data_IF_078061855130
#
_entry.id   IF_078061855130
#
_cell.length_a   1.000
_cell.length_b   1.000
_cell.length_c   1.000
_cell.angle_alpha   90.00
_cell.angle_beta   90.00
_cell.angle_gamma   90.00
#
_symmetry.space_group_name_H-M   'P 1'
#
loop_
_entity.id
_entity.type
_entity.pdbx_description
1 polymer ?
#
# COMPACT_ATOMS: atom_id res chain seq x y z
N UNK A 1 4.32 6.49 -11.90
CA UNK A 1 3.50 5.45 -12.60
C UNK A 1 4.49 4.11 -11.71
N UNK A 2 3.37 4.51 -10.37
CA UNK A 2 3.96 3.07 -9.59
C UNK A 2 2.88 1.89 -9.53
N UNK A 3 2.12 1.94 -10.27
CA UNK A 3 1.14 1.01 -10.53
C UNK A 3 1.28 -0.12 -11.14
N UNK A 4 2.38 -0.02 -11.76
CA UNK A 4 2.87 -1.16 -12.41
C UNK A 4 3.07 -2.11 -11.63
N UNK A 5 4.39 -1.71 -11.32
CA UNK A 5 5.18 -3.05 -10.49
C UNK A 5 4.56 -3.56 -9.21
N UNK A 6 3.81 -2.52 -8.76
CA UNK A 6 2.65 -3.14 -7.83
C UNK A 6 1.69 -4.04 -8.06
N UNK A 7 1.03 -3.90 -9.53
CA UNK A 7 0.22 -5.41 -9.84
C UNK A 7 0.98 -6.13 -9.86
N UNK A 8 1.64 -5.82 -10.82
CA UNK A 8 2.74 -7.33 -11.06
C UNK A 8 3.10 -7.95 -9.61
N UNK A 9 3.62 -7.44 -8.81
CA UNK A 9 3.94 -7.81 -6.99
C UNK A 9 2.55 -8.35 -6.94
N UNK A 10 1.32 -7.99 -7.14
CA UNK A 10 -0.01 -8.64 -6.42
C UNK A 10 -0.37 -9.63 -7.15
N UNK A 11 0.30 -9.71 -8.59
CA UNK A 11 0.00 -11.34 -9.30
C UNK A 11 0.89 -12.49 -8.98
N UNK A 12 1.96 -11.64 -8.16
CA UNK A 12 3.14 -12.80 -7.97
C UNK A 12 2.57 -13.48 -7.11
N UNK A 13 1.79 -12.56 -6.23
CA UNK A 13 1.45 -13.34 -4.56
C UNK A 13 0.19 -13.96 -4.38
N UNK A 14 -0.36 -14.05 -6.25
CA UNK A 14 -1.96 -14.67 -6.07
C UNK A 14 -1.75 -16.14 -6.50
N UNK A 15 -2.22 -16.73 -5.44
CA UNK A 15 -2.78 -18.69 -5.96
C UNK A 15 -3.05 -18.49 -7.24
N UNK A 16 -2.25 -19.69 -7.96
CA UNK A 16 -2.45 -20.65 -8.80
C UNK A 16 -3.73 -21.29 -9.02
N UNK A 17 -4.66 -20.45 -9.64
CA UNK A 17 -5.54 -21.08 -10.00
C UNK A 17 -7.02 -20.54 -9.31
N UNK A 18 -6.88 -19.10 -8.78
CA UNK A 18 -7.69 -18.73 -8.06
C UNK A 18 -6.64 -16.88 -7.96
N UNK A 19 -5.86 -17.00 -9.29
CA UNK A 19 -5.53 -15.49 -9.71
C UNK A 19 -6.04 -14.39 -9.59
N UNK A 20 -7.06 -14.63 -10.58
CA UNK A 20 -8.37 -13.41 -10.58
C UNK A 20 -8.96 -13.25 -9.21
N UNK A 21 -9.74 -14.23 -8.32
CA UNK A 21 -10.32 -13.82 -7.25
C UNK A 21 -9.00 -13.09 -6.34
N UNK A 22 -8.00 -13.23 -5.78
CA UNK A 22 -7.10 -13.32 -5.34
C UNK A 22 -6.51 -11.88 -5.09
N UNK A 23 -6.42 -11.30 -7.06
CA UNK A 23 -6.31 -9.92 -7.47
C UNK A 23 -7.60 -9.20 -7.20
N UNK A 24 -8.09 -9.34 -7.56
CA UNK A 24 -9.53 -8.49 -7.84
C UNK A 24 -9.98 -8.49 -6.07
N UNK A 25 -9.66 -8.99 -4.85
CA UNK A 25 -9.75 -9.34 -3.63
C UNK A 25 -8.40 -7.82 -3.30
N UNK A 26 -7.53 -7.84 -3.69
CA UNK A 26 -6.01 -7.15 -3.55
C UNK A 26 -6.49 -5.67 -3.48
N UNK A 27 -7.19 -5.60 -5.08
CA UNK A 27 -7.35 -4.53 -5.90
C UNK A 27 -8.30 -3.55 -4.87
N UNK A 28 -9.94 -4.41 -4.80
CA UNK A 28 -10.87 -3.90 -4.16
C UNK A 28 -10.20 -3.08 -2.59
N UNK A 29 -9.31 -3.91 -1.70
CA UNK A 29 -9.21 -3.49 -0.56
C UNK A 29 -8.55 -1.85 -0.79
N UNK A 30 -7.63 -1.68 -1.86
CA UNK A 30 -6.82 -0.91 -2.34
C UNK A 30 -7.56 0.57 -2.49
N UNK A 31 -9.03 0.51 -3.80
CA UNK A 31 -10.21 1.23 -3.37
C UNK A 31 -11.16 1.93 -2.54
N UNK A 32 -11.66 0.83 -2.06
CA UNK A 32 -12.05 1.12 -0.50
C UNK A 32 -11.37 1.84 0.32
N UNK A 33 -9.96 1.47 0.90
CA UNK A 33 -8.93 2.15 1.74
C UNK A 33 -8.97 3.39 1.34
N UNK A 34 -8.53 3.94 -0.08
CA UNK A 34 -8.62 5.10 -0.93
C UNK A 34 -9.89 5.87 -0.52
N UNK A 35 -10.48 5.31 -0.69
CA UNK A 35 -12.23 5.99 -0.83
C UNK A 35 -12.11 6.59 1.24
N UNK A 36 -11.80 5.71 1.69
CA UNK A 36 -12.02 6.05 3.34
C UNK A 36 -10.82 7.01 3.39
N UNK A 37 -9.74 7.03 2.89
CA UNK A 37 -8.57 8.04 3.06
C UNK A 37 -9.18 9.43 2.75
N UNK A 38 -9.75 9.04 1.19
CA UNK A 38 -10.61 10.61 1.03
C UNK A 38 -11.69 11.59 2.06
N UNK A 39 -12.50 10.47 2.09
CA UNK A 39 -13.50 10.83 3.29
C UNK A 39 -12.93 11.44 4.56
N UNK A 40 -12.18 10.80 5.21
CA UNK A 40 -11.40 11.06 6.32
C UNK A 40 -10.93 12.29 6.24
N UNK A 41 -9.79 12.23 5.44
CA UNK A 41 -8.79 13.23 4.67
C UNK A 41 -9.55 15.12 5.12
N UNK A 42 -10.78 15.27 4.89
CA UNK A 42 -11.52 16.42 5.17
C UNK A 42 -11.49 16.95 6.30
N UNK A 43 -12.15 15.67 7.00
CA UNK A 43 -12.47 15.65 8.19
C UNK A 43 -10.52 16.03 9.28
N UNK A 44 -9.45 15.49 8.80
CA UNK A 44 -8.43 16.01 9.70
C UNK A 44 -8.07 17.19 8.90
N UNK A 45 -8.45 17.37 7.80
CA UNK A 45 -7.45 18.66 7.61
C UNK A 45 -8.54 20.26 7.62
N UNK A 46 -9.75 19.97 8.02
CA UNK A 46 -10.38 20.49 9.09
C UNK A 46 -9.93 20.93 10.49
N UNK A 47 -9.59 19.97 11.37
CA UNK A 47 -9.13 19.82 12.82
C UNK A 47 -7.49 20.32 12.54
N UNK A 48 -7.12 19.92 12.09
CA UNK A 48 -5.56 19.75 11.97
C UNK A 48 -5.07 21.35 10.77
N UNK A 49 -5.75 21.80 9.97
CA UNK A 49 -5.55 22.48 9.05
C UNK A 49 -4.59 21.60 7.58
N UNK A 50 -4.62 22.09 6.84
CA UNK A 50 -4.05 21.64 5.42
C UNK A 50 -1.99 21.36 5.75
N UNK A 51 -1.26 22.24 6.57
CA UNK A 51 -0.27 21.61 6.75
C UNK A 51 -0.01 20.33 7.53
N UNK A 52 -1.00 20.58 8.59
CA UNK A 52 -0.72 19.33 9.78
C UNK A 52 -1.76 18.35 8.58
N UNK A 53 -2.32 18.17 7.72
CA UNK A 53 -3.16 17.11 6.60
C UNK A 53 -2.01 16.85 6.02
N UNK A 54 -0.95 17.58 5.58
CA UNK A 54 0.06 17.12 4.46
C UNK A 54 1.43 16.67 5.15
N UNK A 55 1.60 17.13 6.07
CA UNK A 55 2.94 16.51 7.31
C UNK A 55 2.55 14.86 7.77
N UNK A 56 1.14 14.78 7.84
CA UNK A 56 0.32 13.46 8.24
C UNK A 56 0.55 12.51 7.03
N UNK A 57 0.72 12.75 5.41
CA UNK A 57 0.60 12.32 4.65
C UNK A 57 1.69 12.13 4.14
N UNK A 58 2.69 12.96 4.64
CA UNK A 58 4.51 12.58 4.14
C UNK A 58 4.76 11.50 5.59
N UNK A 59 4.09 11.90 6.50
CA UNK A 59 4.29 10.62 8.09
C UNK A 59 4.37 9.70 7.24
N UNK A 60 3.13 8.96 6.87
CA UNK A 60 2.49 7.38 6.59
C UNK A 60 2.97 6.99 5.00
N UNK A 61 3.79 8.40 4.19
CA UNK A 61 4.52 7.79 3.51
C UNK A 61 5.73 6.96 3.34
N UNK A 62 6.71 8.12 4.18
CA UNK A 62 7.52 7.50 4.50
C UNK A 62 7.74 6.32 5.46
N UNK A 63 6.70 6.27 6.36
CA UNK A 63 6.05 5.00 7.17
C UNK A 63 5.99 3.71 6.17
N UNK A 64 5.21 3.91 4.77
CA UNK A 64 4.92 2.98 4.03
C UNK A 64 6.31 2.53 3.20
N UNK A 65 7.25 3.46 2.77
CA UNK A 65 8.72 3.17 2.66
C UNK A 65 9.61 2.24 3.53
N UNK A 66 9.40 3.01 4.47
CA UNK A 66 10.70 1.69 5.33
C UNK A 66 9.87 0.69 5.69
N UNK A 67 8.85 0.03 5.64
CA UNK A 67 8.16 -1.13 5.70
C UNK A 67 8.16 -1.75 4.69
N UNK A 68 7.97 -1.51 3.65
CA UNK A 68 8.37 -2.50 2.33
C UNK A 68 9.86 -2.68 1.86
N UNK A 69 10.87 -1.65 2.52
CA UNK A 69 12.34 -1.49 2.59
C UNK A 69 12.85 -2.53 3.29
N UNK A 70 12.19 -2.83 4.69
CA UNK A 70 12.47 -3.92 5.81
C UNK A 70 12.05 -4.81 5.26
N UNK A 71 11.23 -4.78 4.55
CA UNK A 71 10.31 -6.68 4.36
C UNK A 71 10.84 -6.98 2.86
N UNK A 72 11.54 -6.26 2.00
CA UNK A 72 12.20 -6.36 1.01
C UNK A 72 13.97 -7.23 1.40
N UNK A 73 14.11 -5.93 2.31
CA UNK A 73 15.81 -6.55 3.05
C UNK A 73 15.92 -8.13 3.69
N UNK A 74 14.62 -8.06 5.04
CA UNK A 74 13.84 -9.27 5.55
C UNK A 74 14.03 -10.88 4.04
N UNK A 75 13.76 -10.50 3.11
CA UNK A 75 13.71 -11.20 2.14
C UNK A 75 14.72 -11.35 1.77
N UNK A 76 16.25 -10.67 1.19
CA UNK A 76 17.01 -11.25 1.07
C UNK A 76 18.19 -11.63 1.95
N UNK A 77 17.63 -11.13 3.70
CA UNK A 77 18.45 -12.20 4.34
C UNK A 77 17.75 -14.11 4.38
N UNK A 78 17.08 -14.04 3.81
CA UNK A 78 15.99 -15.76 3.77
C UNK A 78 17.20 -16.30 2.90
N UNK A 79 17.89 -17.52 3.55
CA UNK A 79 18.90 -18.31 2.40
C UNK A 79 17.85 -19.54 1.47
N UNK A 80 17.02 -19.93 1.30
CA UNK A 80 15.93 -20.39 1.13
C UNK A 80 15.31 -19.84 -0.65
N UNK A 81 15.50 -18.67 -1.26
CA UNK A 81 15.04 -17.87 -2.34
C UNK A 81 15.55 -18.87 -3.22
N UNK A 82 15.42 -20.33 -3.56
CA UNK A 82 16.01 -21.39 -4.56
C UNK A 82 14.57 -21.07 -5.74
#
# INVERSE_FOLDING_TARGET
MALVPMYALMMDYSRLGMAGFDFTLQVSIVFVGSLFAGTISGFIAKAVGYQGAFAISVALSLIGVALVSIALSHNDDNPLNL
#
